data_IF_857662763283
#
_entry.id   IF_857662763283
#
_cell.length_a   1.000
_cell.length_b   1.000
_cell.length_c   1.000
_cell.angle_alpha   90.00
_cell.angle_beta   90.00
_cell.angle_gamma   90.00
#
_symmetry.space_group_name_H-M   'P 1'
#
loop_
_entity.id
_entity.type
_entity.pdbx_description
1 polymer ?
#
# COMPACT_ATOMS: atom_id res chain seq x y z
N UNK A 1 -19.60 3.69 -4.97
CA UNK A 1 -18.24 2.85 -4.76
C UNK A 1 -18.74 1.53 -4.70
N UNK A 2 -17.94 0.87 -5.52
CA UNK A 2 -17.71 -0.62 -5.62
C UNK A 2 -17.37 -1.59 -4.71
N UNK A 3 -17.82 -2.71 -4.26
CA UNK A 3 -17.62 -3.56 -3.34
C UNK A 3 -16.19 -3.75 -3.29
N UNK A 4 -15.24 -4.13 -4.61
CA UNK A 4 -14.28 -4.59 -4.32
C UNK A 4 -13.48 -2.86 -3.93
N UNK A 5 -13.42 -1.99 -4.37
CA UNK A 5 -13.49 -0.49 -3.65
C UNK A 5 -13.61 -0.28 -2.18
N UNK A 6 -14.73 -0.84 -1.50
CA UNK A 6 -14.87 -0.76 -0.49
C UNK A 6 -14.17 -1.96 0.83
N UNK A 7 -14.03 -3.01 -0.10
CA UNK A 7 -12.94 -4.25 0.80
C UNK A 7 -11.45 -3.67 0.44
N UNK A 8 -10.97 -2.99 -0.30
CA UNK A 8 -9.90 -2.22 -0.61
C UNK A 8 -9.69 -1.15 0.70
N UNK A 9 -10.55 -0.44 0.73
CA UNK A 9 -10.55 0.50 1.90
C UNK A 9 -10.33 -0.27 3.00
N UNK A 10 -11.20 -1.19 3.28
CA UNK A 10 -11.26 -1.91 4.86
C UNK A 10 -9.39 -2.58 4.81
N UNK A 11 -9.13 -2.79 4.13
CA UNK A 11 -7.39 -3.91 4.23
C UNK A 11 -6.81 -2.53 4.23
N UNK A 12 -6.89 -1.56 3.44
CA UNK A 12 -5.76 -0.31 3.52
C UNK A 12 -6.07 0.48 5.06
N UNK A 13 -7.14 0.34 5.84
CA UNK A 13 -7.56 1.32 6.85
C UNK A 13 -6.43 1.40 7.82
N UNK A 14 -6.56 0.09 8.34
CA UNK A 14 -5.62 -0.21 9.35
C UNK A 14 -3.64 0.65 8.97
N UNK A 15 -3.44 0.33 7.42
CA UNK A 15 -2.21 0.93 7.51
C UNK A 15 -1.63 2.37 7.36
N UNK A 16 -3.33 3.21 6.38
CA UNK A 16 -3.03 4.08 6.02
C UNK A 16 -3.09 5.05 7.93
N UNK A 17 -4.09 4.57 9.33
CA UNK A 17 -4.18 5.41 10.45
C UNK A 17 -2.67 5.19 11.02
N UNK A 18 -1.93 3.81 10.60
CA UNK A 18 -0.74 3.77 11.31
C UNK A 18 0.68 4.56 10.65
N UNK A 19 0.41 4.69 9.52
CA UNK A 19 1.10 5.66 8.49
C UNK A 19 0.81 7.40 8.81
N UNK A 20 -0.32 7.73 9.28
CA UNK A 20 -1.01 9.35 9.50
C UNK A 20 -1.17 9.54 7.53
N UNK A 21 -1.38 8.64 7.28
CA UNK A 21 -1.98 8.91 5.53
C UNK A 21 -3.50 8.73 5.50
N UNK A 22 -4.35 10.10 4.76
CA UNK A 22 -5.72 10.29 4.84
C UNK A 22 -5.80 9.42 3.57
N UNK A 23 -7.23 8.75 3.62
CA UNK A 23 -7.19 7.73 2.03
C UNK A 23 -8.51 8.18 2.04
N UNK A 24 -8.92 8.29 0.62
CA UNK A 24 -10.10 8.86 0.39
C UNK A 24 -10.20 8.30 -0.88
N UNK A 25 -11.58 7.37 -1.37
CA UNK A 25 -12.13 7.06 -2.69
C UNK A 25 -13.37 7.17 -3.60
N UNK A 26 -12.96 7.43 -4.52
CA UNK A 26 -14.05 7.68 -5.66
C UNK A 26 -14.03 6.35 -6.76
N UNK A 27 -14.91 6.68 -7.49
CA UNK A 27 -14.72 5.00 -8.75
C UNK A 27 -14.05 5.36 -9.84
N UNK A 28 -13.04 6.16 -9.55
CA UNK A 28 -12.21 5.84 -10.33
C UNK A 28 -10.96 6.33 -9.88
N UNK A 29 -10.54 6.83 -8.44
CA UNK A 29 -8.83 7.27 -8.19
C UNK A 29 -9.45 7.00 -6.57
N UNK A 30 -7.97 6.25 -6.25
CA UNK A 30 -7.60 6.47 -4.75
C UNK A 30 -6.70 7.53 -4.50
N UNK A 31 -7.04 8.14 -3.64
CA UNK A 31 -6.14 9.70 -3.23
C UNK A 31 -5.71 9.52 -1.62
N UNK A 32 -4.52 9.38 -1.76
CA UNK A 32 -3.58 9.68 -0.54
C UNK A 32 -3.01 11.05 -0.20
N UNK A 33 -3.55 11.23 0.73
CA UNK A 33 -2.89 12.54 0.84
C UNK A 33 -3.28 13.62 0.37
N UNK A 34 -4.64 13.51 -0.26
CA UNK A 34 -4.86 14.76 -1.78
C UNK A 34 -4.15 13.90 -3.22
N UNK A 35 -3.18 13.36 -3.22
CA UNK A 35 -2.73 12.80 -4.24
C UNK A 35 -3.65 11.23 -5.16
N UNK A 36 -3.87 11.33 -6.03
CA UNK A 36 -4.80 10.49 -6.70
C UNK A 36 -3.92 9.34 -7.02
N UNK A 37 -3.94 8.19 -6.92
CA UNK A 37 -3.78 6.97 -7.56
C UNK A 37 -4.45 6.29 -8.05
N UNK A 38 -3.89 5.32 -9.16
CA UNK A 38 -4.98 4.24 -9.75
C UNK A 38 -5.41 3.71 -8.72
N UNK A 39 -6.74 3.06 -9.06
CA UNK A 39 -7.39 2.00 -8.82
C UNK A 39 -7.49 0.88 -9.50
N UNK A 40 -6.84 -0.18 -9.06
CA UNK A 40 -6.80 -1.54 -9.79
C UNK A 40 -7.83 -2.22 -10.57
N UNK A 41 -8.25 -1.99 -11.84
CA UNK A 41 -9.00 -2.70 -11.81
C UNK A 41 -9.48 -3.71 -11.91
N UNK A 42 -10.87 -4.06 -11.53
CA UNK A 42 -11.41 -5.72 -11.44
C UNK A 42 -11.15 -6.43 -10.02
N UNK A 43 -10.35 -5.80 -9.15
CA UNK A 43 -9.81 -6.31 -7.89
C UNK A 43 -9.57 -5.08 -6.82
N UNK A 44 -9.61 -5.94 -5.62
CA UNK A 44 -9.28 -5.29 -4.60
C UNK A 44 -8.34 -5.07 -4.00
N UNK A 45 -7.65 -6.23 -4.55
CA UNK A 45 -6.32 -6.42 -4.38
C UNK A 45 -5.13 -5.88 -4.93
N UNK A 46 -5.52 -5.29 -6.08
CA UNK A 46 -4.59 -4.52 -7.00
C UNK A 46 -4.95 -3.58 -6.66
N UNK A 47 -6.01 -2.86 -5.76
CA UNK A 47 -5.98 -1.37 -5.18
C UNK A 47 -5.31 -1.47 -4.42
N UNK A 48 -4.66 -2.44 -3.35
CA UNK A 48 -3.99 -2.47 -1.97
C UNK A 48 -2.47 -2.10 -2.61
N UNK A 49 -2.21 -2.99 -3.85
CA UNK A 49 -1.19 -3.09 -4.06
C UNK A 49 -0.83 -1.69 -4.32
N UNK A 50 -1.41 -0.73 -5.44
CA UNK A 50 -1.31 0.27 -5.63
C UNK A 50 -1.46 1.14 -4.14
N UNK A 51 -1.75 1.11 -3.05
CA UNK A 51 -1.71 1.39 -1.70
C UNK A 51 -0.30 1.72 -1.52
N UNK A 52 0.38 0.39 -1.93
CA UNK A 52 1.30 -0.21 -0.75
C UNK A 52 2.82 -0.12 -1.84
N UNK A 53 2.58 0.31 -2.37
CA UNK A 53 3.56 0.79 -3.65
C UNK A 53 3.49 2.56 -3.88
N UNK A 54 2.70 3.28 -3.02
CA UNK A 54 2.32 4.89 -2.86
C UNK A 54 3.24 4.68 -1.52
N UNK A 55 2.90 4.04 -0.41
CA UNK A 55 3.46 3.87 0.49
C UNK A 55 5.33 3.51 0.37
N UNK A 56 5.25 2.33 -0.24
CA UNK A 56 6.69 1.94 -0.44
C UNK A 56 7.92 3.57 -1.17
N UNK A 57 6.95 4.28 -1.83
CA UNK A 57 7.47 5.36 -3.05
C UNK A 57 7.99 6.51 -1.54
N UNK A 58 7.29 6.58 -1.26
CA UNK A 58 6.90 7.79 0.40
C UNK A 58 7.93 7.75 0.89
N UNK A 59 7.89 5.85 1.57
CA UNK A 59 8.67 5.62 3.28
C UNK A 59 10.17 4.41 2.99
N UNK A 60 10.18 4.20 1.79
CA UNK A 60 11.28 3.50 1.23
C UNK A 60 12.72 4.05 2.42
N UNK A 61 12.68 5.17 2.21
CA UNK A 61 14.40 6.07 3.00
C UNK A 61 14.18 5.34 4.29
N UNK A 62 13.10 5.64 4.90
CA UNK A 62 13.01 5.65 6.29
C UNK A 62 12.90 3.63 6.60
N UNK A 63 12.42 2.82 5.74
CA UNK A 63 12.42 1.23 6.16
C UNK A 63 13.29 1.22 5.67
N UNK A 64 14.12 2.02 4.66
CA UNK A 64 15.71 1.20 4.98
C UNK A 64 16.45 1.02 6.23
N UNK A 65 15.85 2.08 7.30
CA UNK A 65 16.64 2.09 7.96
C UNK A 65 16.44 1.15 9.59
N UNK A 66 14.55 1.32 9.44
CA UNK A 66 13.81 1.16 10.43
C UNK A 66 12.86 -0.11 9.94
N UNK A 67 12.56 -0.69 10.90
CA UNK A 67 11.34 -1.75 10.23
C UNK A 67 10.21 -0.92 10.00
N UNK A 68 9.36 -1.37 8.94
CA UNK A 68 8.13 -0.77 8.39
C UNK A 68 6.57 -1.24 9.61
N UNK A 69 6.27 -0.46 9.46
CA UNK A 69 5.13 -0.88 10.40
C UNK A 69 4.46 -2.46 10.46
N UNK A 70 3.73 -2.65 11.66
CA UNK A 70 3.37 -4.33 11.50
C UNK A 70 1.83 -4.29 10.64
N UNK A 71 1.43 -2.96 10.50
CA UNK A 71 -0.38 -3.52 9.87
C UNK A 71 0.20 -3.51 8.06
N UNK A 72 1.17 -3.06 7.62
CA UNK A 72 1.91 -2.88 6.42
C UNK A 72 2.52 -4.16 6.06
N UNK A 73 3.65 -4.66 6.90
CA UNK A 73 4.21 -5.67 6.90
C UNK A 73 3.39 -6.72 6.40
N UNK A 74 2.66 -6.84 7.82
CA UNK A 74 1.05 -8.49 7.65
C UNK A 74 -0.07 -8.24 6.90
N UNK A 75 -0.07 -7.26 6.12
CA UNK A 75 -0.72 -7.15 4.72
C UNK A 75 -0.03 -7.53 3.50
N UNK A 76 1.15 -7.16 3.30
CA UNK A 76 1.84 -7.72 2.88
C UNK A 76 2.42 -9.15 2.34
N UNK A 77 2.52 -9.41 3.60
CA UNK A 77 2.63 -11.25 3.94
C UNK A 77 1.46 -12.05 3.74
N UNK A 78 0.21 -11.38 4.06
CA UNK A 78 -0.63 -11.92 4.02
C UNK A 78 -1.73 -12.11 2.31
N UNK A 79 -1.42 -10.85 1.84
CA UNK A 79 -2.10 -11.01 0.33
C UNK A 79 -1.49 -11.01 -0.96
N UNK A 80 0.15 -10.83 -0.77
CA UNK A 80 0.86 -10.72 -2.25
C UNK A 80 1.96 -11.04 -1.51
N UNK A 81 2.98 -11.08 -1.02
CA UNK A 81 4.45 -11.04 -1.24
C UNK A 81 5.06 -12.06 -0.45
N UNK A 82 5.91 -12.83 -0.49
CA UNK A 82 6.49 -13.76 0.18
C UNK A 82 7.40 -12.71 0.84
N UNK A 83 8.00 -12.91 1.84
CA UNK A 83 9.49 -12.66 2.49
C UNK A 83 10.34 -12.30 1.61
N UNK A 84 10.61 -13.44 0.75
CA UNK A 84 11.97 -13.23 -0.55
C UNK A 84 11.51 -12.46 -1.37
N UNK A 85 10.52 -11.89 -2.08
CA UNK A 85 9.67 -10.96 -2.70
C UNK A 85 9.40 -9.72 -2.17
N UNK A 86 9.22 -9.16 -0.91
CA UNK A 86 9.63 -8.16 0.09
C UNK A 86 10.96 -7.36 -0.14
N UNK A 87 12.08 -8.66 0.45
CA UNK A 87 13.42 -8.68 0.52
C UNK A 87 14.21 -7.87 -1.19
N UNK A 88 13.56 -8.71 -2.12
CA UNK A 88 14.13 -8.32 -3.35
C UNK A 88 13.63 -6.59 -3.72
N UNK A 89 12.09 -6.46 -3.69
CA UNK A 89 11.77 -4.80 -3.57
C UNK A 89 12.36 -3.77 -3.09
N UNK A 90 12.61 -4.29 -1.61
CA UNK A 90 13.65 -3.51 -1.13
C UNK A 90 15.05 -3.17 -1.84
N UNK A 91 15.75 -4.83 -1.70
CA UNK A 91 16.95 -4.36 -2.09
C UNK A 91 16.98 -3.28 -3.87
N UNK A 92 16.34 -3.52 -4.68
CA UNK A 92 15.88 -2.59 -6.17
C UNK A 92 16.19 -1.09 -5.47
N UNK A 93 15.28 -1.28 -4.20
CA UNK A 93 14.51 0.36 -3.98
C UNK A 93 16.06 1.21 -2.96
N UNK A 94 16.37 0.21 -2.59
CA UNK A 94 17.67 0.43 -1.68
C UNK A 94 19.04 0.93 -2.75
N UNK A 95 19.00 0.51 -3.13
CA UNK A 95 20.28 0.36 -3.90
C UNK A 95 20.58 1.25 -5.56
N UNK A 96 19.38 1.78 -5.52
CA UNK A 96 19.02 3.25 -6.73
C UNK A 96 19.26 3.85 -6.69
#
# INVERSE_FOLDING_TARGET
>A
MTKDTERALEIIAPMAKELGIEVKADDTFLYCNGQAIGIGCNSAYATVTEFIEYAFWNYWKKWKREKMPDSVRKTIQRYWFTDDQLQMWRKEHNEG
#
